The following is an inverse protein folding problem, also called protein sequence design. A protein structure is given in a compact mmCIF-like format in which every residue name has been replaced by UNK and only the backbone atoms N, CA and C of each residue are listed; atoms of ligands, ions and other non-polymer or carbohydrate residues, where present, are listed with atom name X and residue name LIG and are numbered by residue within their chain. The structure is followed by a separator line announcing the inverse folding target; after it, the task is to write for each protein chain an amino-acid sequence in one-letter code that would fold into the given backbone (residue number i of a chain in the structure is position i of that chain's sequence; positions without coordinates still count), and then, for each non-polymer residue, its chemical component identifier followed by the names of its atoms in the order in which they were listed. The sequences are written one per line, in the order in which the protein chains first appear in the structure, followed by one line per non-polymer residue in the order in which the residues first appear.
data_IF_090930742290
#
_entry.id   IF_090930742290
#
_cell.length_a   1.000
_cell.length_b   1.000
_cell.length_c   1.000
_cell.angle_alpha   90.00
_cell.angle_beta   90.00
_cell.angle_gamma   90.00
#
_symmetry.space_group_name_H-M   'P 1'
#
loop_
_entity.id
_entity.type
_entity.pdbx_description
1 polymer ?
#
# COMPACT_ATOMS: atom_id res chain seq x y z
N UNK A 1 -2.75 -18.25 7.71
CA UNK A 1 -3.59 -17.04 6.73
C UNK A 1 -4.15 -16.28 5.94
N UNK A 2 -5.08 -16.14 6.14
CA UNK A 2 -5.52 -15.23 5.13
C UNK A 2 -5.72 -13.89 4.58
N UNK A 3 -5.27 -13.67 3.28
CA UNK A 3 -5.36 -12.18 2.86
C UNK A 3 -6.27 -12.04 1.96
N UNK A 4 -7.37 -11.34 2.08
CA UNK A 4 -8.32 -10.64 1.04
C UNK A 4 -7.89 -10.20 0.15
N UNK A 5 -8.37 -9.76 -1.44
CA UNK A 5 -7.84 -9.19 -2.35
C UNK A 5 -8.55 -7.72 -1.96
N UNK A 6 -7.58 -6.58 -1.79
CA UNK A 6 -7.29 -5.12 -1.16
C UNK A 6 -8.04 -4.83 -2.58
N UNK A 7 -9.12 -4.22 -2.87
CA UNK A 7 -9.79 -3.69 -3.91
C UNK A 7 -9.65 -2.45 -3.96
N UNK A 8 -9.56 -1.45 -5.41
CA UNK A 8 -9.06 -0.25 -5.76
C UNK A 8 -10.51 0.48 -5.41
N UNK A 9 -10.66 1.23 -4.46
CA UNK A 9 -12.00 1.80 -4.42
C UNK A 9 -11.11 3.97 -4.13
N UNK A 10 -10.22 3.92 -4.68
CA UNK A 10 -9.63 5.51 -4.84
C UNK A 10 -10.45 5.99 -6.06
N UNK A 11 -10.67 7.21 -5.64
CA UNK A 11 -11.77 8.23 -6.79
C UNK A 11 -10.79 7.96 -7.74
N UNK A 12 -9.73 8.26 -7.95
CA UNK A 12 -8.98 8.72 -9.17
C UNK A 12 -7.38 7.44 -9.07
N UNK A 13 -8.13 6.31 -8.47
CA UNK A 13 -7.51 5.30 -8.86
C UNK A 13 -6.88 4.62 -10.14
N UNK A 14 -5.31 4.30 -10.30
CA UNK A 14 -4.99 3.95 -11.23
C UNK A 14 -5.23 2.58 -11.40
N UNK A 15 -5.75 1.54 -12.47
CA UNK A 15 -6.46 0.46 -12.36
C UNK A 15 -5.30 -0.66 -11.85
N UNK A 16 -4.24 -0.94 -13.00
CA UNK A 16 -2.90 -1.85 -12.61
C UNK A 16 -2.50 -1.31 -10.80
N UNK A 17 -2.85 -0.81 -10.37
CA UNK A 17 -2.33 -0.54 -8.77
C UNK A 17 -3.09 -1.39 -8.08
N UNK A 18 -4.44 -1.77 -7.98
CA UNK A 18 -5.03 -3.02 -7.03
C UNK A 18 -3.84 -4.23 -7.33
N UNK A 19 -3.39 -4.84 -8.27
CA UNK A 19 -2.55 -6.17 -8.77
C UNK A 19 -1.33 -5.55 -7.81
N UNK A 20 -0.48 -4.63 -8.07
CA UNK A 20 0.88 -4.15 -8.25
C UNK A 20 0.80 -4.55 -6.49
N UNK A 21 -0.39 -3.69 -5.86
CA UNK A 21 -0.82 -3.78 -4.11
C UNK A 21 -0.40 -4.79 -3.60
N UNK A 22 -1.42 -6.13 -4.48
CA UNK A 22 -1.53 -7.39 -3.42
C UNK A 22 -0.47 -8.15 -3.90
N UNK A 23 -0.02 -7.71 -5.12
CA UNK A 23 1.34 -8.83 -5.01
C UNK A 23 2.61 -8.79 -4.30
N UNK A 24 2.48 -7.27 -4.20
CA UNK A 24 3.78 -6.85 -3.07
C UNK A 24 3.40 -6.98 -1.61
N UNK A 25 1.78 -6.73 -1.35
CA UNK A 25 1.28 -7.75 0.34
C UNK A 25 1.78 -8.98 0.39
N UNK A 26 1.16 -9.85 -0.69
CA UNK A 26 1.04 -11.19 -0.74
C UNK A 26 2.69 -12.08 -0.52
N UNK A 27 3.71 -11.03 -1.46
CA UNK A 27 5.20 -11.84 -1.50
C UNK A 27 5.82 -11.37 -0.35
N UNK A 28 5.69 -10.46 0.97
CA UNK A 28 6.23 -10.09 1.29
C UNK A 28 5.85 -10.88 2.59
N UNK A 29 4.59 -11.51 2.88
CA UNK A 29 4.42 -12.54 3.56
C UNK A 29 4.64 -13.86 3.06
N UNK A 30 4.64 -14.30 2.15
CA UNK A 30 5.18 -15.12 1.60
C UNK A 30 7.15 -15.12 1.49
N UNK A 31 7.36 -14.49 1.58
CA UNK A 31 8.75 -14.55 1.47
C UNK A 31 9.92 -14.63 2.82
N UNK A 32 8.93 -13.75 3.99
CA UNK A 32 9.18 -13.19 5.51
C UNK A 32 8.68 -14.22 6.63
N UNK A 33 7.46 -14.60 6.02
CA UNK A 33 6.76 -15.93 6.98
C UNK A 33 7.21 -17.48 6.54
N UNK A 34 6.77 -18.00 7.38
CA UNK A 34 6.67 -19.31 7.17
C UNK A 34 4.80 -19.79 7.44
N UNK A 35 3.89 -18.68 7.63
CA UNK A 35 2.58 -18.81 7.00
C UNK A 35 1.90 -19.09 6.04
N UNK A 36 0.97 -20.25 5.94
CA UNK A 36 0.81 -20.95 5.18
C UNK A 36 -0.93 -19.98 4.55
N UNK A 37 -0.68 -19.90 3.49
CA UNK A 37 -1.93 -18.93 2.84
C UNK A 37 -2.92 -19.97 2.64
N UNK A 38 -4.26 -19.52 3.28
CA UNK A 38 -5.54 -20.22 3.45
C UNK A 38 -6.75 -19.15 2.42
N UNK A 39 -7.50 -19.44 1.75
CA UNK A 39 -8.62 -18.80 1.43
C UNK A 39 -9.90 -18.49 2.25
N UNK A 40 -10.09 -19.22 3.08
CA UNK A 40 -10.95 -19.05 3.97
C UNK A 40 -10.59 -19.68 5.84
N UNK A 41 -11.55 -18.95 6.49
CA UNK A 41 -10.89 -19.27 8.35
C UNK A 41 -9.86 -19.46 8.62
N UNK A 42 -8.76 -18.30 8.44
CA UNK A 42 -6.97 -17.76 8.45
C UNK A 42 -7.48 -17.78 9.72
N UNK A 43 -6.34 -18.28 10.55
CA UNK A 43 -6.52 -17.41 12.02
C UNK A 43 -5.96 -16.32 11.75
N UNK A 44 -4.95 -15.57 10.52
CA UNK A 44 -4.57 -14.14 10.71
C UNK A 44 -5.40 -14.07 9.47
N UNK A 45 -6.16 -12.79 9.16
CA UNK A 45 -6.81 -12.35 8.20
C UNK A 45 -7.04 -10.66 8.31
N UNK A 46 -6.27 -10.35 7.08
CA UNK A 46 -6.06 -9.25 6.45
C UNK A 46 -7.07 -8.89 5.09
N UNK A 47 -7.66 -7.50 6.04
CA UNK A 47 -8.72 -7.38 4.56
C UNK A 47 -8.58 -5.91 4.50
N UNK A 48 -9.05 -4.97 3.47
CA UNK A 48 -9.39 -3.79 3.34
C UNK A 48 -9.72 -3.19 1.88
N UNK A 49 -9.39 -2.03 1.70
CA UNK A 49 -8.99 -1.61 0.13
C UNK A 49 -8.00 0.14 0.32
N UNK A 50 -7.81 -0.02 -0.96
CA UNK A 50 -7.12 1.18 -1.40
C UNK A 50 -7.98 1.96 -1.36
N UNK A 51 -7.80 3.55 -0.61
CA UNK A 51 -9.46 4.20 -0.41
C UNK A 51 -8.75 5.75 -0.86
N UNK A 52 -6.92 5.59 -1.20
CA UNK A 52 -6.96 7.29 -1.50
C UNK A 52 -5.49 6.71 -2.86
N UNK A 53 -5.71 7.93 -3.57
CA UNK A 53 -4.59 7.80 -4.61
C UNK A 53 -4.46 9.48 -5.21
N UNK A 54 -3.36 9.92 -4.71
CA UNK A 54 -3.69 11.62 -4.71
C UNK A 54 -2.56 12.26 -5.26
N UNK A 55 -2.70 13.17 -5.87
CA UNK A 55 -1.65 14.43 -6.78
C UNK A 55 -1.73 15.07 -5.85
N UNK A 56 -0.53 16.03 -5.27
CA UNK A 56 -0.76 17.50 -4.87
C UNK A 56 0.91 17.95 -5.43
N UNK A 57 0.68 19.34 -5.47
CA UNK A 57 1.55 20.40 -6.54
C UNK A 57 2.48 20.82 -4.91
N UNK A 58 4.00 20.49 -4.85
CA UNK A 58 4.90 21.16 -3.62
C UNK A 58 5.08 22.42 -4.64
N UNK A 59 5.59 23.22 -3.74
CA UNK A 59 6.19 24.15 -3.30
C UNK A 59 7.36 24.44 -4.72
N UNK A 60 6.89 25.42 -5.62
CA UNK A 60 8.36 25.50 -6.67
C UNK A 60 9.68 25.99 -5.17
N UNK A 61 10.65 25.47 -5.53
CA UNK A 61 12.29 25.89 -5.32
C UNK A 61 12.91 26.96 -5.44
N UNK A 62 13.54 27.50 -4.19
CA UNK A 62 13.79 28.59 -4.62
C UNK A 62 14.42 29.55 -5.24
N UNK A 63 15.05 28.74 -6.64
CA UNK A 63 15.04 29.02 -7.75
C UNK A 63 13.88 29.14 -8.58
N UNK A 64 12.99 28.73 -8.24
CA UNK A 64 12.06 28.65 -9.40
C UNK A 64 11.99 27.98 -10.43
N UNK A 65 13.19 26.88 -10.60
CA UNK A 65 13.06 26.22 -11.75
C UNK A 65 12.62 24.97 -11.54
N UNK A 66 12.50 24.36 -10.18
CA UNK A 66 12.28 23.24 -10.44
C UNK A 66 10.51 22.65 -9.33
N UNK A 67 9.85 22.29 -9.92
CA UNK A 67 8.22 21.82 -8.91
C UNK A 67 8.38 20.36 -9.02
N UNK A 68 8.06 19.82 -7.91
CA UNK A 68 7.15 18.35 -7.68
C UNK A 68 6.19 18.47 -7.71
N UNK A 69 5.67 17.00 -7.82
CA UNK A 69 4.10 16.49 -7.78
C UNK A 69 4.62 15.71 -6.85
N UNK A 70 4.17 15.66 -5.81
CA UNK A 70 3.75 14.44 -4.67
C UNK A 70 2.69 13.73 -5.11
N UNK A 71 2.65 11.93 -4.89
CA UNK A 71 1.95 11.13 -5.03
C UNK A 71 1.70 10.57 -3.29
N UNK A 72 0.50 10.41 -3.32
CA UNK A 72 0.02 9.96 -1.85
C UNK A 72 -0.81 8.50 -2.22
N UNK A 73 -0.67 7.59 -1.48
CA UNK A 73 -1.47 6.04 -1.76
C UNK A 73 -1.59 5.75 -0.28
N UNK A 74 -2.96 5.43 -0.08
CA UNK A 74 -3.84 5.58 1.38
C UNK A 74 -4.49 4.27 0.88
N UNK A 75 -4.30 3.34 1.94
CA UNK A 75 -4.81 1.98 2.14
C UNK A 75 -5.70 2.06 3.92
N UNK A 76 -6.65 1.71 3.66
CA UNK A 76 -7.08 0.84 5.13
C UNK A 76 -7.38 -0.63 5.24
N UNK A 77 -6.75 -0.83 6.06
CA UNK A 77 -6.73 -2.13 6.83
C UNK A 77 -7.38 -2.66 7.74
N UNK A 78 -8.05 -4.00 7.82
CA UNK A 78 -8.42 -4.76 8.92
C UNK A 78 -7.78 -5.77 9.11
N UNK A 79 -7.44 -5.81 10.52
CA UNK A 79 -6.46 -7.14 10.56
C UNK A 79 -7.33 -7.91 11.94
N UNK A 80 -7.25 -9.23 11.77
CA UNK A 80 -7.74 -10.07 12.76
C UNK A 80 -6.87 -11.10 13.11
N UNK A 81 -6.50 -11.41 14.40
CA UNK A 81 -5.57 -12.39 14.70
C UNK A 81 -6.45 -13.05 15.93
N UNK A 82 -7.38 -14.12 15.38
CA UNK A 82 -8.37 -15.26 16.67
C UNK A 82 -7.55 -15.76 17.42
N UNK A 83 -6.24 -16.55 17.03
CA UNK A 83 -5.33 -16.54 18.54
C UNK A 83 -5.27 -15.88 19.48
N UNK A 84 -4.66 -15.29 19.02
CA UNK A 84 -4.70 -13.76 20.27
C UNK A 84 -5.21 -12.71 20.54
N UNK A 85 -6.74 -13.12 19.91
CA UNK A 85 -7.60 -11.76 20.19
C UNK A 85 -7.92 -10.76 19.50
N UNK A 86 -7.14 -10.38 18.90
CA UNK A 86 -6.27 -9.04 18.52
C UNK A 86 -7.64 -8.70 17.20
N UNK A 87 -8.36 -7.68 16.87
CA UNK A 87 -8.59 -7.42 15.90
C UNK A 87 -8.63 -5.35 16.05
N UNK A 88 -7.75 -4.95 14.67
CA UNK A 88 -8.25 -3.62 14.81
C UNK A 88 -8.20 -3.25 13.29
N UNK A 89 -9.04 -1.82 12.78
CA UNK A 89 -8.55 -1.37 11.68
C UNK A 89 -8.06 0.14 11.90
N UNK A 90 -7.10 0.14 10.77
CA UNK A 90 -5.67 1.54 10.72
C UNK A 90 -5.96 1.87 9.20
N UNK A 91 -5.86 3.24 8.77
CA UNK A 91 -5.22 3.05 7.39
C UNK A 91 -3.85 3.44 7.74
N UNK A 92 -3.22 3.23 6.52
CA UNK A 92 -1.75 3.45 6.21
C UNK A 92 -1.74 3.83 4.91
N UNK A 93 -0.13 4.82 4.73
CA UNK A 93 0.08 5.51 3.84
C UNK A 93 1.36 5.75 3.28
N UNK A 94 1.88 6.18 2.28
CA UNK A 94 3.28 6.02 1.40
C UNK A 94 3.24 7.34 0.61
N UNK A 95 4.20 7.90 0.19
CA UNK A 95 4.35 9.02 -0.46
C UNK A 95 5.26 8.87 -1.50
N UNK A 96 5.22 9.44 -2.40
CA UNK A 96 6.56 9.95 -3.43
C UNK A 96 6.65 10.91 -3.83
N UNK A 97 7.59 11.29 -4.66
CA UNK A 97 7.32 12.75 -5.42
C UNK A 97 8.33 12.42 -6.65
N UNK A 98 7.80 13.12 -7.43
CA UNK A 98 8.52 13.16 -9.03
C UNK A 98 8.48 14.73 -9.88
N UNK A 99 9.65 14.87 -10.67
CA UNK A 99 9.24 15.86 -11.01
C UNK A 99 8.60 16.70 -12.12
N UNK A 100 7.78 17.87 -11.83
CA UNK A 100 6.85 18.15 -12.47
C UNK A 100 6.91 18.24 -14.59
N UNK A 101 7.88 18.25 -14.79
CA UNK A 101 8.64 18.00 -15.64
C UNK A 101 8.66 16.61 -16.88
N UNK A 102 8.61 15.02 -15.93
CA UNK A 102 8.16 14.51 -16.06
C UNK A 102 6.88 13.84 -16.07
N UNK A 103 6.57 12.95 -17.39
CA UNK A 103 4.59 12.64 -17.29
C UNK A 103 4.31 11.36 -16.26
N UNK A 104 3.57 11.85 -15.71
CA UNK A 104 3.05 11.09 -14.49
C UNK A 104 2.95 9.18 -15.45
N UNK A 105 2.52 9.16 -16.65
CA UNK A 105 2.51 7.55 -17.27
C UNK A 105 3.87 7.22 -17.16
N UNK A 106 4.64 8.22 -17.74
CA UNK A 106 6.37 7.19 -17.40
C UNK A 106 7.03 6.69 -16.47
N UNK A 107 6.38 7.40 -15.33
CA UNK A 107 7.26 7.08 -13.85
C UNK A 107 6.06 6.52 -12.97
N UNK A 108 4.90 6.11 -13.08
CA UNK A 108 3.79 5.73 -12.55
C UNK A 108 3.89 4.30 -12.33
N UNK A 109 4.37 3.16 -12.66
CA UNK A 109 4.14 2.38 -12.46
C UNK A 109 5.54 1.75 -11.29
N UNK A 110 6.39 2.79 -11.26
CA UNK A 110 7.75 2.80 -10.46
C UNK A 110 7.36 3.37 -9.28
N UNK A 111 6.80 4.50 -9.27
CA UNK A 111 6.60 5.28 -8.18
C UNK A 111 5.47 4.34 -7.16
N UNK A 112 4.00 4.00 -8.02
CA UNK A 112 3.15 3.33 -7.05
C UNK A 112 3.89 1.73 -6.28
N UNK A 113 4.65 0.84 -7.64
CA UNK A 113 5.34 0.17 -7.00
C UNK A 113 5.74 0.50 -5.41
N UNK A 114 6.67 1.39 -5.81
CA UNK A 114 7.56 1.93 -4.58
C UNK A 114 6.23 2.41 -3.17
N UNK A 115 5.18 2.91 -3.64
CA UNK A 115 4.23 2.90 -2.56
C UNK A 115 3.78 1.59 -2.27
N UNK A 116 3.26 0.91 -2.73
CA UNK A 116 2.84 -0.23 -2.39
C UNK A 116 3.76 -1.14 -1.32
N UNK A 117 5.21 -1.31 -1.90
CA UNK A 117 6.18 -1.76 -1.15
C UNK A 117 6.34 -1.24 0.38
N UNK A 118 6.34 0.27 0.39
CA UNK A 118 6.43 0.83 1.48
C UNK A 118 5.11 0.42 2.23
N UNK A 119 4.01 0.85 1.92
CA UNK A 119 2.35 0.18 2.47
C UNK A 119 2.53 -1.35 3.24
N UNK A 120 3.13 -2.21 2.26
CA UNK A 120 3.28 -3.93 2.91
C UNK A 120 3.76 -3.89 4.01
N UNK A 121 5.18 -2.99 3.66
CA UNK A 121 5.95 -3.20 4.92
C UNK A 121 5.66 -2.83 6.24
N UNK A 122 4.63 -1.66 5.99
CA UNK A 122 4.24 -1.39 7.89
C UNK A 122 3.21 -1.98 7.61
N UNK A 123 2.21 -2.61 6.95
CA UNK A 123 0.88 -3.56 7.46
C UNK A 123 1.97 -4.66 8.33
N UNK A 124 2.86 -4.94 7.42
CA UNK A 124 3.63 -6.45 7.87
C UNK A 124 4.19 -6.42 9.43
N UNK A 125 4.81 -4.86 9.52
CA UNK A 125 5.62 -4.66 11.13
C UNK A 125 4.42 -4.52 12.02
N UNK A 126 3.31 -3.89 11.72
CA UNK A 126 2.44 -4.11 12.18
C UNK A 126 1.37 -5.45 12.85
N UNK A 127 0.88 -6.02 11.63
CA UNK A 127 0.99 -7.55 12.06
C UNK A 127 1.51 -8.45 12.55
N UNK A 128 2.44 -8.62 12.08
CA UNK A 128 3.52 -10.10 12.55
C UNK A 128 5.17 -10.03 12.76
N UNK A 129 5.54 -8.82 12.77
CA UNK A 129 7.10 -8.46 12.90
C UNK A 129 7.40 -8.50 14.18
N UNK A 130 6.27 -8.82 15.02
CA UNK A 130 7.05 -8.96 16.51
C UNK A 130 6.56 -10.16 17.34
N UNK A 131 6.48 -10.83 16.52
CA UNK A 131 5.66 -12.43 16.74
C UNK A 131 7.07 -13.11 17.01
#
# INVERSE_FOLDING_TARGET
MQIDNIANRAPYGWAPMEAIFNNKLQDLYANQTRLEFVKRNGDLHIAGEIVGYDQYNKAVSADGYSSQVQLKMTVNIRFENKKSNIAWEKQFSATTQYDANQQLAAVQEELVTEMARDIAEQIFNATVADW
#
